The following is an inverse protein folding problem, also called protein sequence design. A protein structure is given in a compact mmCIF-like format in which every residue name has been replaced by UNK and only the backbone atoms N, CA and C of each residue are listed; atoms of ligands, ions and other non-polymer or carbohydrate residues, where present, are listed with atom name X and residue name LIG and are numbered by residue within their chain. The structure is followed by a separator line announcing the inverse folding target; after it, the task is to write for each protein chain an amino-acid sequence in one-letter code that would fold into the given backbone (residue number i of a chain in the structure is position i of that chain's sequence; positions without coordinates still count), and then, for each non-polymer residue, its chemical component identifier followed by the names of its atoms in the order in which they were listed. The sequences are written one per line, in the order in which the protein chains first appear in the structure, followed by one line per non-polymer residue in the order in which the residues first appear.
data_IF_802524148838
#
_entry.id   IF_802524148838
#
_cell.length_a   1.000
_cell.length_b   1.000
_cell.length_c   1.000
_cell.angle_alpha   90.00
_cell.angle_beta   90.00
_cell.angle_gamma   90.00
#
_symmetry.space_group_name_H-M   'P 1'
#
loop_
_entity.id
_entity.type
_entity.pdbx_description
1 polymer ?
#
# COMPACT_ATOMS: atom_id res chain seq x y z
N UNK A 1 15.14 -10.67 -12.47
CA UNK A 1 15.87 -10.61 -11.06
C UNK A 1 14.76 -9.89 -9.88
N UNK A 2 14.88 -10.46 -8.82
CA UNK A 2 14.19 -9.57 -7.84
C UNK A 2 15.23 -9.20 -7.47
N UNK A 3 15.27 -7.63 -7.02
CA UNK A 3 16.02 -7.08 -5.48
C UNK A 3 15.55 -7.45 -4.38
N UNK A 4 16.39 -7.52 -3.22
CA UNK A 4 16.00 -7.24 -1.96
C UNK A 4 14.44 -6.42 -1.49
N UNK A 5 14.52 -5.14 -2.32
CA UNK A 5 13.11 -4.26 -2.29
C UNK A 5 12.22 -4.55 -2.88
N UNK A 6 12.37 -5.58 -3.61
CA UNK A 6 11.12 -5.87 -4.83
C UNK A 6 10.65 -7.23 -3.85
N UNK A 7 11.50 -7.93 -3.20
CA UNK A 7 10.61 -8.83 -2.17
C UNK A 7 9.83 -8.57 -1.35
N UNK A 8 10.87 -7.36 -0.51
CA UNK A 8 9.96 -6.64 0.71
C UNK A 8 8.81 -6.14 0.44
N UNK A 9 9.02 -5.54 -0.66
CA UNK A 9 7.33 -4.79 -1.59
C UNK A 9 6.39 -5.55 -1.46
N UNK A 10 6.69 -6.94 -1.98
CA UNK A 10 5.59 -7.83 -2.44
C UNK A 10 5.61 -8.31 -0.74
N UNK A 11 5.93 -8.52 0.04
CA UNK A 11 6.09 -9.39 1.25
C UNK A 11 4.75 -7.96 1.88
N UNK A 12 4.71 -6.79 1.88
CA UNK A 12 3.93 -6.24 2.64
C UNK A 12 3.08 -5.85 1.51
N UNK A 13 2.74 -5.91 0.49
CA UNK A 13 1.91 -6.14 -0.28
C UNK A 13 0.82 -7.25 0.06
N UNK A 14 1.16 -8.51 0.50
CA UNK A 14 0.59 -9.51 1.16
C UNK A 14 -0.11 -9.00 2.15
N UNK A 15 0.90 -8.58 3.32
CA UNK A 15 0.47 -8.03 4.51
C UNK A 15 -0.61 -7.13 4.14
N UNK A 16 -0.72 -6.05 3.83
CA UNK A 16 -1.82 -5.30 3.73
C UNK A 16 -2.95 -5.90 2.93
N UNK A 17 -3.17 -6.80 2.13
CA UNK A 17 -4.00 -7.48 1.61
C UNK A 17 -4.67 -8.47 2.49
N UNK A 18 -3.76 -8.97 3.93
CA UNK A 18 -4.16 -10.00 4.74
C UNK A 18 -5.03 -9.27 5.96
N UNK A 19 -4.17 -7.61 6.20
CA UNK A 19 -5.09 -6.80 7.11
C UNK A 19 -6.16 -6.50 6.39
N UNK A 20 -6.67 -6.32 5.39
CA UNK A 20 -7.60 -5.85 4.71
C UNK A 20 -8.66 -6.52 5.14
N UNK A 21 -8.27 -7.52 4.57
CA UNK A 21 -9.43 -8.90 5.31
C UNK A 21 -9.54 -9.32 6.52
N UNK A 22 -9.08 -9.02 7.44
CA UNK A 22 -9.02 -8.90 9.28
C UNK A 22 -9.61 -7.94 9.40
N UNK A 23 -9.28 -7.06 8.94
CA UNK A 23 -10.03 -5.63 9.84
C UNK A 23 -10.68 -4.87 9.37
N UNK A 24 -10.89 -4.94 7.86
CA UNK A 24 -11.59 -4.24 6.83
C UNK A 24 -12.66 -4.20 6.03
N UNK A 25 -13.95 -4.14 6.97
CA UNK A 25 -15.42 -4.79 6.53
C UNK A 25 -15.16 -5.26 5.64
N UNK A 26 -16.20 -6.04 4.19
CA UNK A 26 -16.51 -5.77 3.04
C UNK A 26 -17.60 -4.54 2.74
N UNK A 27 -18.19 -4.01 3.25
CA UNK A 27 -18.90 -2.91 2.89
C UNK A 27 -18.85 -1.47 3.64
N UNK A 28 -17.53 -1.96 4.16
CA UNK A 28 -16.67 -0.60 4.41
C UNK A 28 -16.73 0.36 3.47
N UNK A 29 -17.03 1.57 3.43
CA UNK A 29 -16.20 2.68 2.47
C UNK A 29 -14.70 2.68 2.07
N UNK A 30 -13.91 2.41 3.14
CA UNK A 30 -12.33 2.51 3.07
C UNK A 30 -12.01 1.12 2.55
N UNK A 31 -13.12 0.25 1.78
CA UNK A 31 -12.54 -1.23 1.35
C UNK A 31 -12.27 -1.23 0.11
N UNK A 32 -13.07 -0.19 -1.15
CA UNK A 32 -12.69 -0.19 -2.66
C UNK A 32 -11.28 0.64 -2.70
N UNK A 33 -11.31 1.87 -1.60
CA UNK A 33 -10.05 2.94 -2.11
C UNK A 33 -9.09 1.61 -1.33
N UNK A 34 -8.56 1.01 -0.67
CA UNK A 34 -7.71 0.54 -0.26
C UNK A 34 -7.36 -0.50 -1.18
N UNK A 35 -8.69 -1.84 -1.67
CA UNK A 35 -8.40 -2.42 -2.75
C UNK A 35 -7.35 -1.88 -3.82
N UNK A 36 -8.37 -0.42 -4.48
CA UNK A 36 -7.58 0.16 -5.41
C UNK A 36 -6.04 0.83 -5.19
N UNK A 37 -5.68 0.88 -4.21
CA UNK A 37 -4.39 0.96 -4.02
C UNK A 37 -3.38 0.10 -4.01
N UNK A 38 -3.66 -1.37 -3.59
CA UNK A 38 -3.31 -2.40 -3.52
C UNK A 38 -3.03 -2.74 -5.31
N UNK A 39 -4.02 -2.80 -5.91
CA UNK A 39 -4.43 -2.92 -6.82
C UNK A 39 -3.13 -2.23 -7.84
N UNK A 40 -3.14 -1.12 -7.68
CA UNK A 40 -2.14 -0.23 -7.93
C UNK A 40 -0.95 -0.54 -8.00
N UNK A 41 -0.76 -0.89 -7.00
CA UNK A 41 1.14 -1.06 -6.33
C UNK A 41 1.41 -2.14 -7.15
N UNK A 42 0.00 -3.50 -6.96
CA UNK A 42 0.61 -4.41 -7.80
C UNK A 42 1.02 -4.82 -9.09
N UNK A 43 0.05 -3.65 -10.04
CA UNK A 43 -0.28 -3.80 -11.40
C UNK A 43 1.26 -2.66 -11.76
N UNK A 44 1.54 -1.64 -10.80
CA UNK A 44 2.72 -0.59 -11.26
C UNK A 44 4.43 -0.78 -11.71
N UNK A 45 4.48 -1.18 -12.94
CA UNK A 45 5.23 -1.66 -13.34
C UNK A 45 6.07 -0.38 -13.66
N UNK A 46 5.52 0.42 -14.03
CA UNK A 46 6.27 1.79 -14.93
C UNK A 46 6.17 3.25 -13.87
N UNK A 47 7.73 2.92 -13.35
CA UNK A 47 8.27 4.05 -12.65
C UNK A 47 8.06 5.62 -12.61
N UNK A 48 6.93 5.67 -13.88
CA UNK A 48 6.10 6.74 -13.67
C UNK A 48 5.22 6.74 -12.81
N UNK A 49 4.76 6.10 -12.87
CA UNK A 49 3.13 5.66 -11.68
C UNK A 49 3.59 5.94 -10.41
N UNK A 50 4.91 5.19 -10.01
CA UNK A 50 5.25 5.22 -8.35
C UNK A 50 4.98 6.29 -8.03
N UNK A 51 5.30 7.48 -8.27
CA UNK A 51 5.51 9.01 -7.69
C UNK A 51 4.19 9.39 -7.45
N UNK A 52 2.86 8.75 -8.05
CA UNK A 52 1.39 9.19 -7.73
C UNK A 52 1.21 8.35 -6.83
N UNK A 53 1.55 6.86 -6.75
CA UNK A 53 1.30 6.05 -5.39
C UNK A 53 1.63 6.18 -4.07
N UNK A 54 3.05 6.83 -4.10
CA UNK A 54 3.50 7.23 -3.14
C UNK A 54 2.58 8.32 -2.39
N UNK A 55 1.97 9.62 -3.06
CA UNK A 55 1.62 10.36 -2.82
C UNK A 55 -0.03 9.56 -2.08
N UNK A 56 -0.65 8.99 -3.32
CA UNK A 56 -1.75 8.50 -2.97
C UNK A 56 -1.72 7.71 -1.38
N UNK A 57 -0.25 6.79 -1.36
CA UNK A 57 -0.56 6.14 0.04
C UNK A 57 -0.53 7.04 0.92
N UNK A 58 0.44 8.21 0.94
CA UNK A 58 0.22 9.47 2.12
C UNK A 58 -1.29 9.96 2.69
N UNK A 59 -2.20 10.07 1.33
CA UNK A 59 -3.54 10.41 1.27
C UNK A 59 -4.38 9.19 2.27
N UNK A 60 -3.59 8.37 1.58
CA UNK A 60 -4.83 7.27 1.89
C UNK A 60 -4.57 6.77 3.93
N UNK A 61 -2.76 6.97 4.08
CA UNK A 61 -2.31 6.83 5.42
C UNK A 61 -3.23 8.11 6.52
N UNK A 62 -3.45 9.03 5.94
CA UNK A 62 -3.24 10.23 6.59
C UNK A 62 -5.10 10.13 6.60
N UNK A 63 -6.09 9.34 5.90
CA UNK A 63 -7.47 9.89 5.65
C UNK A 63 -7.77 8.42 6.55
N UNK A 64 -7.04 7.02 6.79
CA UNK A 64 -7.47 6.02 7.24
C UNK A 64 -7.09 5.67 8.34
N UNK A 65 -5.87 6.14 8.97
CA UNK A 65 -5.10 6.27 10.30
C UNK A 65 -5.96 6.03 11.74
N UNK A 66 -6.65 6.87 11.61
CA UNK A 66 -7.37 6.96 12.83
C UNK A 66 -8.29 5.51 13.31
N UNK A 67 -8.83 5.15 11.88
CA UNK A 67 -10.05 3.82 12.10
C UNK A 67 -9.43 2.60 11.73
N UNK A 68 -7.98 2.67 10.88
CA UNK A 68 -7.32 1.41 10.91
C UNK A 68 -5.87 1.97 10.92
N UNK A 69 -5.63 1.59 11.83
CA UNK A 69 -3.59 2.21 12.21
C UNK A 69 -3.17 0.84 12.27
N UNK A 70 -3.63 -0.55 11.70
CA UNK A 70 -2.13 -1.65 11.04
C UNK A 70 -2.27 -1.07 9.51
N UNK A 71 -3.48 -1.49 9.12
CA UNK A 71 -3.38 -1.13 8.13
C UNK A 71 -2.65 0.12 7.20
N UNK A 72 -2.72 1.35 7.75
CA UNK A 72 -2.23 2.23 7.11
C UNK A 72 -0.38 2.37 7.80
N UNK A 73 0.29 1.60 8.81
CA UNK A 73 1.05 1.36 9.39
C UNK A 73 1.95 0.58 8.07
N UNK A 74 1.29 -0.31 7.97
CA UNK A 74 1.55 -1.27 6.36
C UNK A 74 1.99 -0.87 5.37
N UNK A 75 0.98 0.48 5.07
CA UNK A 75 0.96 1.15 3.95
C UNK A 75 2.38 2.63 3.82
N UNK A 76 2.70 2.74 5.40
CA UNK A 76 3.29 3.88 5.67
C UNK A 76 4.88 2.71 5.19
N UNK A 77 4.83 2.12 5.56
CA UNK A 77 6.16 0.81 5.65
C UNK A 77 6.48 0.88 3.81
N UNK A 78 5.30 0.57 2.64
CA UNK A 78 5.50 0.17 1.41
C UNK A 78 6.48 1.89 1.10
N UNK A 79 5.44 3.22 1.52
CA UNK A 79 5.93 4.40 0.88
C UNK A 79 7.31 3.94 1.53
N UNK A 80 7.92 3.94 2.70
CA UNK A 80 9.08 3.97 2.77
C UNK A 80 9.93 3.09 1.64
N UNK A 81 9.71 2.09 1.61
CA UNK A 81 10.18 0.83 0.52
C UNK A 81 10.26 1.65 -0.66
N UNK A 82 9.33 2.04 -1.18
CA UNK A 82 9.23 3.19 -2.36
C UNK A 82 10.10 4.10 -2.64
N UNK A 83 10.29 4.48 -1.78
CA UNK A 83 11.32 6.17 -1.54
C UNK A 83 12.73 5.15 -1.68
N UNK A 84 13.04 4.30 -0.98
CA UNK A 84 14.32 3.58 -0.87
C UNK A 84 14.28 3.15 -2.23
N UNK A 85 13.40 3.06 -2.93
CA UNK A 85 13.79 2.54 -4.16
C UNK A 85 14.12 3.67 -5.35
N UNK A 86 14.20 4.42 -4.92
CA UNK A 86 14.40 5.82 -5.84
C UNK A 86 13.09 6.50 -6.38
N UNK A 87 12.37 6.42 -5.82
CA UNK A 87 10.72 7.00 -6.40
C UNK A 87 10.50 8.04 -5.64
#
# INVERSE_FOLDING_TARGET
MTTPDDSKLQAELRALRAELDRSVAHDSPARPRIEQLLRDLEESGAEGRRQNLVGNLRAAVQHFEAEHPRATAIMNDIMVLLSNMGI
#
